data_IF_207900873590
#
_entry.id   IF_207900873590
#
_cell.length_a   1.000
_cell.length_b   1.000
_cell.length_c   1.000
_cell.angle_alpha   90.00
_cell.angle_beta   90.00
_cell.angle_gamma   90.00
#
_symmetry.space_group_name_H-M   'P 1'
#
loop_
_entity.id
_entity.type
_entity.pdbx_description
1 polymer ?
#
# COMPACT_ATOMS: atom_id res chain seq x y z
N UNK A 1 11.08 -29.10 71.47
CA UNK A 1 10.86 -27.31 70.87
C UNK A 1 11.46 -27.86 69.34
N UNK A 2 10.77 -28.52 68.34
CA UNK A 2 11.67 -28.94 67.04
C UNK A 2 10.47 -28.57 66.33
N UNK A 3 10.60 -27.15 65.50
CA UNK A 3 9.59 -26.89 64.29
C UNK A 3 10.62 -25.82 63.42
N UNK A 4 9.90 -26.23 62.38
CA UNK A 4 10.39 -25.17 60.95
C UNK A 4 11.69 -25.41 60.24
N UNK A 5 12.03 -26.76 60.03
CA UNK A 5 12.66 -26.77 58.46
C UNK A 5 11.97 -26.80 57.38
N UNK A 6 10.92 -27.83 57.29
CA UNK A 6 9.54 -28.13 56.80
C UNK A 6 9.20 -26.82 56.26
N UNK A 7 9.13 -25.60 56.81
CA UNK A 7 8.14 -24.66 56.71
C UNK A 7 9.44 -23.64 55.38
N UNK A 8 10.72 -23.74 55.73
CA UNK A 8 11.19 -22.71 54.79
C UNK A 8 11.88 -23.62 53.51
N UNK A 9 11.51 -25.39 53.26
CA UNK A 9 11.69 -26.00 51.97
C UNK A 9 10.34 -25.46 51.24
N UNK A 10 9.27 -25.38 51.65
CA UNK A 10 8.04 -25.45 51.06
C UNK A 10 7.80 -23.72 49.95
N UNK A 11 8.44 -22.52 51.13
CA UNK A 11 8.72 -21.22 50.71
C UNK A 11 9.15 -21.35 49.92
N UNK A 12 10.48 -21.70 49.95
CA UNK A 12 11.80 -21.87 48.60
C UNK A 12 10.99 -22.15 47.35
N UNK A 13 10.38 -23.58 47.24
CA UNK A 13 9.86 -24.22 46.26
C UNK A 13 8.77 -22.95 45.35
N UNK A 14 7.98 -22.80 46.43
CA UNK A 14 7.13 -21.91 46.18
C UNK A 14 7.30 -20.61 45.22
N UNK A 15 8.33 -19.94 45.79
CA UNK A 15 9.05 -18.38 45.09
C UNK A 15 9.88 -19.20 43.32
N UNK A 16 10.80 -20.24 43.75
CA UNK A 16 10.87 -21.06 42.11
C UNK A 16 10.21 -21.29 41.48
N UNK A 17 8.62 -21.30 41.75
CA UNK A 17 7.89 -22.05 41.09
C UNK A 17 7.65 -20.88 40.24
N UNK A 18 6.84 -19.80 41.40
CA UNK A 18 6.62 -18.51 40.35
C UNK A 18 7.36 -17.66 39.76
N UNK A 19 8.81 -17.68 39.85
CA UNK A 19 9.71 -17.52 38.89
C UNK A 19 9.65 -18.17 37.59
N UNK A 20 10.05 -19.46 38.09
CA UNK A 20 9.45 -20.52 36.27
C UNK A 20 8.40 -19.48 35.80
N UNK A 21 7.27 -19.78 36.14
CA UNK A 21 6.14 -19.33 35.77
C UNK A 21 6.38 -17.91 34.50
N UNK A 22 7.07 -16.45 35.44
CA UNK A 22 7.36 -15.41 34.76
C UNK A 22 7.65 -15.62 33.62
N UNK A 23 9.52 -16.60 33.97
CA UNK A 23 9.96 -16.71 32.33
C UNK A 23 9.09 -17.39 31.32
N UNK A 24 8.08 -18.52 31.77
CA UNK A 24 7.41 -19.25 30.71
C UNK A 24 6.48 -18.37 30.26
N UNK A 25 5.57 -17.73 31.30
CA UNK A 25 4.77 -16.25 30.03
C UNK A 25 4.89 -15.00 29.65
N UNK A 26 7.13 -15.13 30.19
CA UNK A 26 7.62 -14.11 29.53
C UNK A 26 7.77 -14.61 27.90
N UNK A 27 8.53 -15.86 27.67
CA UNK A 27 8.70 -16.46 27.03
C UNK A 27 7.77 -16.82 25.97
N UNK A 28 6.19 -16.94 26.10
CA UNK A 28 5.15 -17.19 25.39
C UNK A 28 4.74 -15.87 25.04
N UNK A 29 4.83 -14.72 25.63
CA UNK A 29 4.44 -13.06 25.36
C UNK A 29 5.54 -12.98 24.28
N UNK A 30 6.49 -13.45 24.46
CA UNK A 30 8.04 -12.87 23.55
C UNK A 30 7.89 -13.92 21.85
N UNK A 31 6.90 -15.00 22.25
CA UNK A 31 6.68 -15.93 20.85
C UNK A 31 5.73 -14.94 20.16
N UNK A 32 4.76 -14.74 20.45
CA UNK A 32 3.45 -14.01 19.59
C UNK A 32 3.56 -12.81 18.94
N UNK A 33 5.13 -11.97 19.80
CA UNK A 33 5.52 -10.71 19.26
C UNK A 33 6.73 -11.17 18.96
N UNK A 34 7.06 -11.90 17.96
CA UNK A 34 7.93 -11.76 16.24
C UNK A 34 6.77 -10.81 15.73
N UNK A 35 7.12 -9.65 16.50
CA UNK A 35 7.03 -8.37 15.25
C UNK A 35 7.83 -9.26 14.12
N UNK A 36 6.68 -9.14 13.19
CA UNK A 36 6.81 -9.20 11.55
C UNK A 36 7.77 -8.15 11.51
N UNK A 37 8.87 -8.38 11.16
CA UNK A 37 9.85 -7.19 10.69
C UNK A 37 8.58 -6.41 9.34
N UNK A 38 8.28 -5.39 9.41
CA UNK A 38 7.77 -4.62 8.91
C UNK A 38 8.26 -3.62 8.20
N UNK A 39 9.96 -3.57 8.24
CA UNK A 39 10.84 -3.02 7.49
C UNK A 39 10.62 -2.54 6.10
N UNK A 40 9.28 -2.51 5.53
CA UNK A 40 9.04 -2.50 4.21
C UNK A 40 9.20 -1.12 3.74
N UNK A 41 9.98 0.14 4.50
CA UNK A 41 10.35 1.28 3.96
C UNK A 41 11.16 1.31 3.81
N UNK A 42 12.26 0.49 4.17
CA UNK A 42 14.10 0.77 3.97
C UNK A 42 14.44 0.03 2.75
N UNK A 43 13.70 -0.89 1.94
CA UNK A 43 14.29 -1.56 0.99
C UNK A 43 13.87 -1.14 -0.59
N UNK A 44 13.23 0.52 -0.64
CA UNK A 44 12.45 0.87 -1.77
C UNK A 44 13.16 2.62 -2.08
N UNK A 45 13.86 2.70 -1.31
CA UNK A 45 14.65 4.47 -1.49
C UNK A 45 15.74 4.20 -2.00
N UNK A 46 15.85 5.22 -3.35
CA UNK A 46 16.89 5.71 -3.70
C UNK A 46 17.80 5.56 -5.08
N UNK A 47 17.82 4.01 -5.16
CA UNK A 47 18.58 3.74 -6.83
C UNK A 47 18.05 3.77 -7.98
N UNK A 48 16.92 3.76 -8.14
CA UNK A 48 15.47 3.93 -9.55
C UNK A 48 15.16 5.57 -9.48
N UNK A 49 15.16 6.36 -8.69
CA UNK A 49 14.02 7.36 -8.88
C UNK A 49 14.61 8.66 -9.76
N UNK A 50 15.89 8.37 -10.48
CA UNK A 50 16.25 8.93 -11.22
C UNK A 50 15.61 8.94 -12.55
N UNK A 51 14.89 7.62 -13.08
CA UNK A 51 14.77 6.79 -14.46
C UNK A 51 13.74 6.84 -14.38
N UNK A 52 12.45 6.84 -13.47
CA UNK A 52 11.35 7.19 -13.78
C UNK A 52 10.80 7.98 -14.67
N UNK A 53 10.21 7.86 -16.03
CA UNK A 53 9.51 9.02 -16.49
C UNK A 53 8.46 10.35 -15.35
N UNK A 54 8.84 10.95 -15.57
CA UNK A 54 7.39 12.36 -14.97
C UNK A 54 6.31 12.35 -15.94
N UNK A 55 5.15 11.80 -16.17
CA UNK A 55 4.35 12.16 -17.23
C UNK A 55 4.07 14.16 -16.68
N UNK A 56 4.49 14.44 -17.76
CA UNK A 56 4.74 16.30 -17.76
C UNK A 56 3.39 16.44 -17.59
N UNK A 57 3.35 17.40 -16.48
CA UNK A 57 2.20 18.95 -16.23
C UNK A 57 1.73 19.17 -17.69
N UNK A 58 0.46 19.00 -17.95
CA UNK A 58 -0.18 19.60 -18.91
C UNK A 58 -0.28 21.06 -18.86
N UNK A 59 0.05 21.58 -20.49
CA UNK A 59 0.16 22.97 -20.13
C UNK A 59 -1.14 23.86 -19.98
N UNK A 60 -1.07 25.05 -19.88
CA UNK A 60 -2.26 25.37 -19.71
C UNK A 60 -3.49 25.65 -20.88
N UNK A 61 -2.52 25.73 -21.92
CA UNK A 61 -2.88 25.78 -23.48
C UNK A 61 -3.94 24.49 -24.16
N UNK A 62 -2.95 23.31 -23.39
CA UNK A 62 -3.57 21.93 -23.64
C UNK A 62 -5.04 21.97 -22.79
N UNK A 63 -5.28 22.41 -21.53
CA UNK A 63 -6.57 22.34 -21.00
C UNK A 63 -7.50 23.13 -21.27
N UNK A 64 -7.06 24.25 -21.39
CA UNK A 64 -7.87 25.46 -22.18
C UNK A 64 -8.50 24.88 -23.49
N UNK A 65 -7.62 24.46 -24.22
CA UNK A 65 -8.43 22.96 -25.67
C UNK A 65 -9.00 21.92 -25.27
N UNK A 66 -9.45 22.03 -23.98
CA UNK A 66 -10.34 20.46 -24.33
C UNK A 66 -9.38 18.93 -24.25
N UNK A 67 -8.22 19.29 -24.77
CA UNK A 67 -7.44 18.02 -25.14
C UNK A 67 -7.02 16.85 -24.25
N UNK A 68 -6.48 17.10 -22.97
CA UNK A 68 -6.49 16.83 -22.39
C UNK A 68 -7.54 16.84 -20.83
N UNK A 69 -7.49 16.07 -20.10
CA UNK A 69 -8.05 15.61 -18.17
C UNK A 69 -7.08 16.49 -17.63
N UNK A 70 -7.56 16.76 -16.46
CA UNK A 70 -7.02 17.26 -15.51
C UNK A 70 -5.37 16.89 -14.94
N UNK A 71 -5.09 15.41 -15.26
CA UNK A 71 -3.74 14.92 -15.14
C UNK A 71 -3.34 15.08 -16.44
N UNK A 72 -3.43 16.05 -17.38
CA UNK A 72 -2.47 16.13 -18.38
C UNK A 72 -2.49 14.63 -19.18
N UNK A 73 -3.79 14.00 -19.44
CA UNK A 73 -3.40 12.76 -20.41
C UNK A 73 -4.87 13.08 -21.44
N UNK A 74 -4.43 12.75 -22.63
CA UNK A 74 -5.20 12.63 -23.71
C UNK A 74 -6.78 12.10 -23.43
N UNK A 75 -7.87 12.98 -23.67
CA UNK A 75 -8.98 13.10 -23.78
C UNK A 75 -9.45 12.04 -24.67
N UNK A 76 -10.16 10.41 -23.95
CA UNK A 76 -11.10 9.86 -25.25
C UNK A 76 -12.67 9.97 -24.72
N UNK A 77 -13.83 9.47 -25.91
CA UNK A 77 -14.85 9.47 -25.72
C UNK A 77 -14.92 7.99 -24.37
N UNK A 78 -15.67 8.16 -23.30
CA UNK A 78 -15.71 7.57 -22.41
C UNK A 78 -15.13 7.40 -21.50
N UNK A 79 -13.59 8.24 -21.27
CA UNK A 79 -13.20 8.58 -19.71
C UNK A 79 -13.81 8.80 -18.78
N UNK A 80 -13.43 8.59 -17.47
CA UNK A 80 -14.34 8.47 -16.07
C UNK A 80 -13.73 10.10 -16.27
N UNK A 81 -14.14 11.04 -16.54
CA UNK A 81 -13.65 12.26 -15.80
C UNK A 81 -13.53 12.43 -13.94
N UNK A 82 -14.67 11.89 -13.46
CA UNK A 82 -14.88 11.60 -12.09
C UNK A 82 -13.84 11.11 -11.31
N UNK A 83 -13.09 9.87 -12.28
CA UNK A 83 -11.53 9.61 -11.38
C UNK A 83 -10.76 10.39 -11.64
N UNK A 84 -10.35 10.95 -12.51
CA UNK A 84 -9.20 11.95 -13.29
C UNK A 84 -9.81 12.98 -12.00
N UNK A 85 -10.13 13.87 -11.83
CA UNK A 85 -10.63 14.55 -10.96
C UNK A 85 -10.04 14.40 -9.36
N UNK A 86 -10.45 13.35 -8.88
CA UNK A 86 -10.31 12.50 -7.47
C UNK A 86 -8.75 12.47 -7.58
N UNK A 87 -8.20 11.78 -8.63
CA UNK A 87 -6.82 11.65 -8.11
C UNK A 87 -6.27 12.70 -8.26
N UNK A 88 -6.52 13.75 -9.26
CA UNK A 88 -6.14 15.30 -9.40
C UNK A 88 -5.62 16.17 -8.20
N UNK A 89 -6.88 15.95 -7.34
CA UNK A 89 -6.87 15.94 -5.99
C UNK A 89 -6.27 15.81 -5.25
N UNK A 90 -5.89 14.85 -5.26
CA UNK A 90 -4.70 13.95 -4.72
C UNK A 90 -3.13 14.08 -4.84
N UNK A 91 -2.58 14.38 -6.23
CA UNK A 91 -1.52 14.71 -7.02
C UNK A 91 -0.21 15.98 -5.90
N UNK A 92 0.63 15.28 -5.79
CA UNK A 92 1.73 15.59 -4.94
C UNK A 92 1.36 15.50 -3.46
N UNK A 93 0.85 15.02 -3.08
CA UNK A 93 0.20 14.25 -1.33
C UNK A 93 1.51 13.35 -1.09
N UNK A 94 2.71 13.64 0.03
CA UNK A 94 3.39 13.21 0.31
C UNK A 94 2.90 11.18 0.58
N UNK A 95 4.02 10.81 0.72
CA UNK A 95 3.70 9.62 1.35
C UNK A 95 4.47 9.23 2.62
N UNK A 96 3.17 9.04 3.38
CA UNK A 96 3.08 8.56 4.99
C UNK A 96 2.67 6.42 5.01
N UNK A 97 3.68 5.90 5.61
CA UNK A 97 3.45 5.02 6.03
C UNK A 97 2.30 5.27 6.82
N UNK A 98 0.97 4.02 6.62
CA UNK A 98 0.06 4.23 7.35
C UNK A 98 -0.45 5.48 7.62
N UNK A 99 -0.51 6.79 6.57
CA UNK A 99 -1.27 7.61 6.72
C UNK A 99 -2.68 7.53 5.65
N UNK A 100 -3.38 8.78 6.17
CA UNK A 100 -4.70 8.63 5.04
C UNK A 100 -5.41 9.91 5.13
N UNK A 101 -4.32 11.12 5.09
CA UNK A 101 -4.91 11.86 4.90
C UNK A 101 -3.87 12.78 4.03
N UNK A 102 -4.21 14.07 3.34
CA UNK A 102 -3.51 14.96 2.52
C UNK A 102 -2.05 15.67 3.21
N UNK A 103 -2.10 15.28 4.43
CA UNK A 103 -0.73 15.52 4.81
C UNK A 103 0.43 14.71 5.12
N UNK A 104 -0.37 13.31 4.77
CA UNK A 104 0.44 11.78 3.87
C UNK A 104 0.05 10.63 3.44
N UNK A 105 -0.30 10.29 2.47
CA UNK A 105 -0.84 9.19 2.50
C UNK A 105 -0.35 7.60 2.00
N UNK A 106 -0.39 6.48 2.29
CA UNK A 106 0.22 5.52 1.50
C UNK A 106 -0.28 5.16 0.38
N UNK A 107 -0.12 3.91 -0.41
CA UNK A 107 -0.48 3.56 -1.46
C UNK A 107 -1.99 2.73 -1.64
N UNK A 108 -2.03 2.17 -0.86
CA UNK A 108 -3.25 1.77 0.25
C UNK A 108 -4.48 2.55 0.36
N UNK A 109 -4.11 3.77 0.96
CA UNK A 109 -5.12 4.41 1.42
C UNK A 109 -5.75 5.33 0.15
N UNK A 110 -4.70 5.33 -0.44
CA UNK A 110 -5.22 6.61 -1.19
C UNK A 110 -5.42 5.87 -2.69
N UNK A 111 -5.65 4.90 -3.18
CA UNK A 111 -6.34 3.56 -3.63
C UNK A 111 -7.94 3.59 -3.09
N UNK A 112 -7.77 3.35 -1.68
CA UNK A 112 -9.06 3.51 -1.11
C UNK A 112 -9.84 4.62 -0.90
N UNK A 113 -9.27 6.01 -0.75
CA UNK A 113 -10.01 6.92 -0.86
C UNK A 113 -10.87 7.16 -2.30
N UNK A 114 -10.01 6.97 -3.23
CA UNK A 114 -10.76 7.00 -4.71
C UNK A 114 -11.80 6.35 -5.31
N UNK A 115 -11.72 5.09 -4.75
CA UNK A 115 -12.30 3.95 -4.76
C UNK A 115 -13.93 4.04 -3.68
N UNK A 116 -13.36 4.65 -2.89
CA UNK A 116 -14.81 5.57 -1.73
C UNK A 116 -15.72 6.50 -2.64
N UNK A 117 -14.21 7.39 -3.31
CA UNK A 117 -15.45 8.79 -3.79
C UNK A 117 -15.69 8.52 -5.13
N UNK A 118 -15.32 7.69 -5.88
CA UNK A 118 -15.94 7.16 -7.55
C UNK A 118 -16.71 6.50 -7.77
N UNK A 119 -16.13 5.36 -6.76
CA UNK A 119 -17.51 4.38 -7.33
C UNK A 119 -18.01 3.44 -5.72
N UNK A 120 -18.15 4.64 -4.66
CA UNK A 120 -18.94 4.29 -3.39
C UNK A 120 -18.63 2.49 -3.09
N UNK A 121 -16.89 2.35 -3.14
CA UNK A 121 -16.52 0.86 -2.45
C UNK A 121 -15.67 0.94 -1.73
N UNK A 122 -15.63 0.07 -0.68
CA UNK A 122 -14.85 0.17 0.36
C UNK A 122 -13.73 -0.83 -0.05
N UNK A 123 -12.76 -1.08 0.16
CA UNK A 123 -11.50 -2.04 -0.03
C UNK A 123 -10.89 -1.95 1.18
N UNK A 124 -10.41 -2.98 1.30
CA UNK A 124 -9.08 -3.48 2.43
C UNK A 124 -8.71 -2.80 2.79
N UNK A 125 -7.61 -2.36 4.15
CA UNK A 125 -7.01 -1.37 3.87
C UNK A 125 -5.49 -1.96 3.75
N UNK A 126 -4.73 -2.80 3.23
CA UNK A 126 -3.52 -3.14 3.08
C UNK A 126 -3.42 -3.39 1.67
N UNK A 127 -2.35 -3.65 1.59
CA UNK A 127 -2.09 -3.32 -0.15
C UNK A 127 -2.56 -5.06 -0.52
N UNK A 128 -1.63 -5.91 0.30
CA UNK A 128 -2.05 -7.43 -0.22
C UNK A 128 -3.78 -7.69 -0.15
N UNK A 129 -4.00 -7.66 1.37
CA UNK A 129 -5.69 -7.71 1.05
C UNK A 129 -6.74 -6.83 0.38
N UNK A 130 -6.17 -6.27 -0.01
CA UNK A 130 -6.70 -5.73 -1.41
C UNK A 130 -7.33 -6.74 -2.60
N UNK A 131 -6.47 -7.65 -2.86
CA UNK A 131 -6.96 -9.04 -3.78
C UNK A 131 -7.90 -9.42 -3.27
N UNK A 132 -8.84 -9.21 -1.99
CA UNK A 132 -9.72 -10.30 -1.78
C UNK A 132 -11.09 -9.06 -2.19
N UNK A 133 -10.79 -8.40 -2.72
CA UNK A 133 -11.54 -7.37 -3.25
C UNK A 133 -12.08 -7.02 -4.58
N UNK A 134 -11.07 -8.31 -5.47
CA UNK A 134 -11.18 -7.79 -6.83
C UNK A 134 -11.13 -9.57 -7.46
N UNK A 135 -11.46 -9.10 -8.68
CA UNK A 135 -11.24 -10.14 -9.89
C UNK A 135 -9.84 -9.87 -10.46
N UNK A 136 -8.95 -11.14 -9.69
CA UNK A 136 -7.36 -10.83 -10.45
C UNK A 136 -7.50 -11.03 -12.02
N UNK A 137 -6.55 -10.11 -12.77
CA UNK A 137 -6.64 -10.22 -14.49
C UNK A 137 -5.01 -9.95 -14.61
N UNK A 138 -5.18 -10.55 -15.94
CA UNK A 138 -4.20 -9.76 -16.34
C UNK A 138 -3.53 -8.63 -17.16
N UNK A 139 -2.50 -8.18 -17.02
CA UNK A 139 -1.88 -7.05 -17.84
C UNK A 139 -2.96 -6.45 -18.98
N UNK A 140 -2.98 -7.19 -20.31
CA UNK A 140 -3.64 -6.87 -21.23
C UNK A 140 -5.07 -6.92 -21.16
N UNK A 141 -5.80 -7.47 -19.82
CA UNK A 141 -7.05 -7.01 -19.61
C UNK A 141 -7.39 -5.88 -19.08
N UNK A 142 -6.22 -4.84 -18.59
CA UNK A 142 -6.80 -3.50 -17.65
C UNK A 142 -7.24 -2.68 -18.54
N UNK A 143 -8.45 -2.26 -17.61
CA UNK A 143 -9.43 -1.43 -18.00
C UNK A 143 -8.89 -0.06 -17.30
N UNK A 144 -9.18 1.21 -17.38
CA UNK A 144 -9.60 2.36 -16.43
C UNK A 144 -10.00 2.02 -15.29
N UNK A 145 -10.01 2.50 -14.02
CA UNK A 145 -10.48 2.07 -12.49
C UNK A 145 -9.76 0.72 -12.32
N UNK A 146 -9.11 -0.19 -13.05
CA UNK A 146 -8.63 -1.45 -12.15
C UNK A 146 -7.54 -0.62 -11.30
N UNK A 147 -7.52 -2.09 -10.03
CA UNK A 147 -6.21 -1.93 -9.65
C UNK A 147 -5.09 -2.58 -10.27
N UNK A 148 -3.67 -2.28 -9.80
CA UNK A 148 -2.99 -2.35 -9.97
C UNK A 148 -1.85 -2.96 -8.87
N UNK A 149 -1.75 -4.45 -8.91
CA UNK A 149 -0.65 -4.74 -7.90
C UNK A 149 0.93 -4.91 -8.38
N UNK A 150 1.61 -4.50 -7.45
CA UNK A 150 3.30 -4.89 -7.69
C UNK A 150 3.69 -5.69 -6.17
N UNK A 151 4.75 -6.72 -6.26
CA UNK A 151 5.24 -7.83 -5.40
C UNK A 151 6.79 -7.01 -5.13
N UNK A 152 7.06 -7.23 -3.82
CA UNK A 152 8.21 -7.17 -3.62
C UNK A 152 9.03 -8.35 -3.86
N UNK A 153 10.43 -7.90 -3.30
CA UNK A 153 11.57 -9.15 -4.11
C UNK A 153 11.05 -10.25 -3.58
N UNK A 154 10.63 -10.51 -2.34
CA UNK A 154 10.06 -11.93 -1.67
C UNK A 154 8.41 -12.41 -2.36
N UNK A 155 8.23 -11.54 -3.74
CA UNK A 155 7.01 -12.11 -4.06
C UNK A 155 5.56 -11.88 -3.30
N UNK A 156 5.91 -11.07 -2.41
CA UNK A 156 4.77 -10.80 -1.54
C UNK A 156 3.94 -9.15 -2.22
N UNK A 157 2.69 -8.85 -2.15
CA UNK A 157 1.91 -7.62 -2.81
C UNK A 157 2.17 -6.67 -1.89
N UNK A 158 2.88 -6.20 -2.25
CA UNK A 158 3.58 -4.40 -1.48
C UNK A 158 3.24 -3.23 -1.91
N UNK A 159 2.58 -2.90 -3.12
CA UNK A 159 2.16 -1.89 -3.27
C UNK A 159 1.30 -1.91 -4.55
N UNK A 160 0.61 -1.05 -4.37
CA UNK A 160 -0.91 -1.04 -5.40
C UNK A 160 -1.20 -0.09 -6.30
N UNK A 161 -1.83 0.62 -6.92
CA UNK A 161 -2.02 1.86 -7.77
C UNK A 161 -3.39 1.56 -8.47
N UNK A 162 -3.58 2.88 -9.08
CA UNK A 162 -4.62 2.75 -9.80
C UNK A 162 -4.69 3.00 -11.47
N UNK A 163 -5.34 1.80 -12.17
CA UNK A 163 -4.88 2.53 -13.91
C UNK A 163 -5.51 3.31 -14.61
N UNK A 164 -5.11 3.74 -15.43
CA UNK A 164 -5.93 4.90 -16.21
C UNK A 164 -5.99 4.54 -17.83
N UNK A 165 -4.70 4.63 -18.34
CA UNK A 165 -5.10 3.81 -19.54
C UNK A 165 -3.31 4.36 -20.38
N UNK A 166 -3.40 3.43 -21.66
CA UNK A 166 -2.23 3.50 -22.14
C UNK A 166 -0.75 3.37 -21.65
N UNK A 167 -1.27 1.98 -20.48
CA UNK A 167 0.04 1.95 -19.88
C UNK A 167 0.38 3.00 -18.04
N UNK A 168 -0.50 3.52 -18.35
CA UNK A 168 -0.85 5.28 -16.96
C UNK A 168 -1.08 4.94 -16.04
N UNK A 169 -0.72 4.89 -14.54
CA UNK A 169 -1.05 4.62 -13.36
C UNK A 169 -0.80 5.14 -12.48
N UNK A 170 -2.08 5.87 -11.54
CA UNK A 170 -1.32 6.21 -10.48
C UNK A 170 -1.44 6.13 -8.90
N UNK A 171 -0.35 6.33 -7.98
CA UNK A 171 -0.23 5.92 -6.77
C UNK A 171 0.85 6.73 -6.19
N UNK A 172 0.26 6.19 -4.75
CA UNK A 172 1.16 7.41 -3.57
C UNK A 172 2.60 6.28 -3.83
N UNK A 173 3.55 7.15 -4.40
CA UNK A 173 5.31 6.55 -4.12
C UNK A 173 5.87 7.03 -3.13
N UNK A 174 6.70 6.32 -2.78
CA UNK A 174 7.28 6.47 -1.58
C UNK A 174 8.30 7.29 -1.30
N UNK A 175 8.68 7.61 -2.62
CA UNK A 175 9.87 8.96 -2.73
C UNK A 175 9.20 10.17 -2.92
N UNK A 176 8.04 10.16 -3.48
CA UNK A 176 7.31 11.48 -4.74
C UNK A 176 5.69 11.63 -4.27
N UNK A 177 5.33 11.34 -3.58
CA UNK A 177 4.07 11.13 -2.98
C UNK A 177 3.25 10.53 -4.26
N UNK A 178 1.61 10.92 -4.69
CA UNK A 178 1.23 10.69 -5.09
C UNK A 178 1.52 11.25 -6.39
N UNK A 179 1.55 10.76 -7.47
CA UNK A 179 2.19 10.91 -8.83
C UNK A 179 1.53 9.86 -9.93
N UNK A 180 1.48 10.00 -11.22
CA UNK A 180 1.04 8.99 -12.16
C UNK A 180 2.89 8.60 -12.83
N UNK A 181 2.71 7.39 -13.09
CA UNK A 181 3.78 6.37 -13.38
C UNK A 181 3.53 5.68 -14.32
N UNK A 182 4.42 4.54 -15.72
CA UNK A 182 4.23 3.55 -16.62
C UNK A 182 4.52 2.59 -15.99
N UNK A 183 3.52 1.57 -16.49
CA UNK A 183 3.51 0.02 -16.28
C UNK A 183 4.90 -0.80 -17.27
N UNK A 184 5.60 -0.01 -17.90
CA UNK A 184 6.58 -0.51 -19.21
C UNK A 184 7.90 0.12 -18.47
N UNK A 185 7.77 0.91 -17.42
CA UNK A 185 9.23 1.65 -16.99
C UNK A 185 9.47 0.40 -16.32
N UNK A 186 11.02 0.07 -16.26
CA UNK A 186 11.59 -1.32 -16.24
C UNK A 186 11.66 -1.83 -15.01
N UNK A 187 11.51 -0.97 -13.50
CA UNK A 187 11.07 -0.79 -12.03
C UNK A 187 9.51 -1.64 -12.33
N UNK A 188 8.60 -0.92 -12.78
CA UNK A 188 7.18 -1.43 -12.86
C UNK A 188 6.96 -2.75 -13.28
N UNK A 189 7.14 -2.73 -14.18
CA UNK A 189 7.54 -4.32 -15.47
C UNK A 189 7.40 -5.15 -14.63
N UNK A 190 8.64 -4.82 -14.16
CA UNK A 190 9.53 -6.01 -13.09
C UNK A 190 8.36 -6.32 -11.96
N UNK A 191 8.03 -5.72 -11.23
CA UNK A 191 7.36 -5.64 -10.44
C UNK A 191 5.85 -5.92 -10.32
N UNK A 192 5.45 -5.46 -11.84
CA UNK A 192 4.01 -6.33 -11.67
C UNK A 192 3.21 -7.45 -11.38
N UNK A 193 2.49 -7.53 -10.80
CA UNK A 193 2.32 -8.73 -10.64
C UNK A 193 0.82 -9.52 -10.90
N UNK A 194 -0.27 -8.28 -11.03
CA UNK A 194 -1.56 -8.33 -11.64
C UNK A 194 -2.29 -7.37 -11.55
N UNK A 195 -3.47 -7.11 -12.33
CA UNK A 195 -4.60 -6.18 -12.58
C UNK A 195 -5.60 -6.83 -11.41
N UNK A 196 -6.70 -6.00 -11.15
CA UNK A 196 -8.04 -6.27 -10.41
C UNK A 196 -8.96 -5.29 -10.79
N UNK A 197 -9.98 -5.64 -11.31
CA UNK A 197 -11.49 -5.32 -11.36
C UNK A 197 -12.21 -5.75 -10.18
N UNK A 198 -12.46 -4.73 -9.26
CA UNK A 198 -13.42 -4.81 -8.33
C UNK A 198 -14.81 -5.13 -8.40
N UNK A 199 -15.24 -6.35 -7.45
CA UNK A 199 -16.57 -6.76 -7.72
C UNK A 199 -17.60 -6.33 -7.38
N UNK A 200 -18.70 -6.07 -8.65
CA UNK A 200 -19.78 -5.20 -8.10
C UNK A 200 -20.39 -5.66 -6.97
#
# INVERSE_FOLDING_TARGET
MRTSTLSKISILLLSLLLFASCEAVRNFLSRDLEEEDYSVGELYVDEYVSEVPYVPTPSAEDKAAGRVNSLGIERSAGDNEQLYDAIEAWMGTPYKYGGTTKEGVDCSAFVGHIFREVYQKRLHRVANDMQQDVTLITKSELREGDIVFFTNSKGRVSHVGIYLKDGLFAHSSTSRGVIISRLDDSYWSKHFYKGGRVKV
#
